data_IF_237886452780
#
_entry.id   IF_237886452780
#
_cell.length_a   1.000
_cell.length_b   1.000
_cell.length_c   1.000
_cell.angle_alpha   90.00
_cell.angle_beta   90.00
_cell.angle_gamma   90.00
#
_symmetry.space_group_name_H-M   'P 1'
#
loop_
_entity.id
_entity.type
_entity.pdbx_description
1 polymer ?
#
# COMPACT_ATOMS: atom_id res chain seq x y z
N UNK A 1 -25.78 -29.65 24.22
CA UNK A 1 -26.37 -28.21 23.26
C UNK A 1 -27.17 -27.73 24.06
N UNK A 2 -27.88 -26.57 23.28
CA UNK A 2 -29.05 -25.43 23.46
C UNK A 2 -29.91 -25.27 22.14
N UNK A 3 -30.68 -25.21 21.99
CA UNK A 3 -31.89 -25.37 20.84
C UNK A 3 -31.56 -26.43 19.73
N UNK A 4 -31.91 -26.22 18.48
CA UNK A 4 -32.21 -27.53 17.82
C UNK A 4 -31.52 -27.54 16.76
N UNK A 5 -31.57 -28.52 16.38
CA UNK A 5 -30.34 -29.40 15.14
C UNK A 5 -28.66 -29.39 15.52
N UNK A 6 -28.40 -29.04 16.60
CA UNK A 6 -27.33 -28.34 16.87
C UNK A 6 -26.35 -30.14 16.85
N UNK A 7 -25.33 -30.50 16.27
CA UNK A 7 -24.36 -31.89 16.48
C UNK A 7 -23.30 -31.28 17.15
N UNK A 8 -22.80 -32.29 17.61
CA UNK A 8 -21.46 -32.13 18.91
C UNK A 8 -21.65 -31.62 20.23
N UNK A 9 -20.43 -30.47 20.37
CA UNK A 9 -20.85 -30.21 22.02
C UNK A 9 -21.13 -28.84 22.06
N UNK A 10 -21.53 -28.45 23.95
CA UNK A 10 -21.23 -26.89 23.97
C UNK A 10 -22.24 -26.07 22.67
N UNK A 11 -22.82 -26.15 22.03
CA UNK A 11 -23.36 -25.44 20.78
C UNK A 11 -24.36 -24.81 21.80
N UNK A 12 -25.04 -23.69 21.07
CA UNK A 12 -26.47 -22.72 21.66
C UNK A 12 -26.97 -22.11 20.19
N UNK A 13 -28.16 -22.71 20.38
CA UNK A 13 -28.38 -21.87 18.76
C UNK A 13 -28.99 -22.94 18.09
N UNK A 14 -28.93 -22.62 16.42
CA UNK A 14 -29.76 -23.97 15.43
C UNK A 14 -28.74 -23.97 14.99
N UNK A 15 -28.95 -25.31 14.41
CA UNK A 15 -27.93 -26.16 13.05
C UNK A 15 -26.79 -26.01 12.98
N UNK A 16 -25.87 -25.42 14.37
CA UNK A 16 -24.52 -25.77 14.51
C UNK A 16 -23.61 -27.06 14.98
N UNK A 17 -22.28 -27.35 14.27
CA UNK A 17 -21.74 -28.50 14.01
C UNK A 17 -20.57 -27.96 14.66
N UNK A 18 -19.99 -29.25 15.31
CA UNK A 18 -18.69 -29.23 15.80
C UNK A 18 -18.77 -28.80 17.70
N UNK A 19 -18.40 -27.72 17.91
CA UNK A 19 -17.94 -27.28 19.65
C UNK A 19 -18.11 -25.76 19.82
N UNK A 20 -19.23 -25.91 21.29
CA UNK A 20 -19.20 -24.08 21.55
C UNK A 20 -19.04 -23.41 20.82
N UNK A 21 -20.22 -23.29 19.36
CA UNK A 21 -20.66 -22.12 18.70
C UNK A 21 -21.90 -21.89 19.20
N UNK A 22 -21.57 -20.13 19.36
CA UNK A 22 -23.23 -19.59 19.62
C UNK A 22 -23.84 -19.10 18.59
N UNK A 23 -25.06 -19.51 18.04
CA UNK A 23 -25.92 -18.42 16.83
C UNK A 23 -26.63 -19.74 15.89
N UNK A 24 -25.99 -19.54 14.42
CA UNK A 24 -26.80 -20.38 13.53
C UNK A 24 -25.72 -20.95 12.29
N UNK A 25 -26.15 -22.07 11.86
CA UNK A 25 -25.31 -22.99 10.94
C UNK A 25 -24.18 -22.47 10.91
N UNK A 26 -23.31 -22.88 12.24
CA UNK A 26 -21.97 -22.25 12.45
C UNK A 26 -20.99 -23.63 12.28
N UNK A 27 -19.95 -24.02 11.80
CA UNK A 27 -19.42 -24.93 12.21
C UNK A 27 -17.71 -24.99 12.62
N UNK A 28 -17.14 -26.01 13.23
CA UNK A 28 -15.74 -26.16 13.65
C UNK A 28 -15.49 -26.15 15.14
N UNK A 29 -14.52 -26.10 15.98
CA UNK A 29 -14.18 -26.51 17.10
C UNK A 29 -13.01 -25.26 17.24
N UNK A 30 -13.09 -24.71 18.92
CA UNK A 30 -12.08 -24.28 19.41
C UNK A 30 -10.74 -24.73 18.99
N UNK A 31 -9.77 -24.44 18.42
CA UNK A 31 -8.62 -25.32 18.34
C UNK A 31 -7.35 -24.26 19.28
N UNK A 32 -7.42 -23.31 19.78
CA UNK A 32 -7.06 -22.71 20.28
C UNK A 32 -6.85 -23.05 21.80
N UNK A 33 -8.27 -22.97 22.67
CA UNK A 33 -8.99 -23.58 23.60
C UNK A 33 -9.68 -24.47 23.71
N UNK A 34 -9.43 -25.93 23.45
CA UNK A 34 -10.29 -26.91 23.67
C UNK A 34 -11.55 -26.85 24.87
N UNK A 35 -13.04 -27.10 24.67
CA UNK A 35 -13.93 -26.88 25.53
C UNK A 35 -14.50 -25.26 25.71
N UNK A 36 -14.31 -24.68 25.10
CA UNK A 36 -13.79 -22.86 25.27
C UNK A 36 -15.52 -22.50 23.92
N UNK A 37 -15.50 -21.72 24.59
CA UNK A 37 -16.42 -20.60 23.48
C UNK A 37 -15.85 -20.94 21.72
N UNK A 38 -16.00 -21.08 20.65
CA UNK A 38 -15.78 -21.37 19.60
C UNK A 38 -16.19 -20.00 19.18
N UNK A 39 -17.03 -20.03 17.93
CA UNK A 39 -17.49 -18.78 17.62
C UNK A 39 -18.66 -18.37 17.80
N UNK A 40 -19.40 -16.81 17.23
CA UNK A 40 -20.52 -16.30 17.22
C UNK A 40 -20.85 -15.75 16.41
N UNK A 41 -22.05 -15.67 15.89
CA UNK A 41 -23.18 -15.66 14.89
C UNK A 41 -23.73 -16.24 14.06
N UNK A 42 -23.04 -16.26 12.41
CA UNK A 42 -23.92 -16.67 11.12
C UNK A 42 -22.70 -17.47 10.64
N UNK A 43 -23.41 -19.05 10.49
CA UNK A 43 -22.45 -19.17 9.07
C UNK A 43 -20.68 -19.46 9.28
N UNK A 44 -20.27 -19.65 10.59
CA UNK A 44 -18.90 -19.22 10.09
C UNK A 44 -18.12 -20.52 10.58
N UNK A 45 -17.36 -20.35 9.75
CA UNK A 45 -16.51 -22.13 10.09
C UNK A 45 -14.89 -21.96 10.23
N UNK A 46 -14.82 -22.67 11.41
CA UNK A 46 -13.29 -23.10 12.15
C UNK A 46 -13.38 -22.81 12.91
N UNK A 47 -12.34 -21.87 13.66
CA UNK A 47 -12.01 -21.37 15.06
C UNK A 47 -11.78 -19.96 15.14
N UNK A 48 -12.76 -19.64 16.49
CA UNK A 48 -12.32 -18.30 16.67
C UNK A 48 -13.16 -17.19 16.33
N UNK A 49 -13.96 -17.09 15.32
CA UNK A 49 -15.23 -16.50 14.45
C UNK A 49 -15.95 -15.96 14.97
N UNK A 50 -15.67 -14.22 14.50
CA UNK A 50 -17.49 -13.46 15.30
C UNK A 50 -17.93 -13.17 14.15
N UNK A 51 -19.18 -12.88 13.57
CA UNK A 51 -19.80 -12.36 12.76
C UNK A 51 -20.74 -13.25 11.60
N UNK A 52 -20.58 -13.62 10.83
CA UNK A 52 -21.39 -13.74 9.27
C UNK A 52 -20.07 -14.10 8.77
N UNK A 53 -20.14 -15.15 7.95
CA UNK A 53 -19.67 -16.29 6.91
C UNK A 53 -18.53 -16.13 6.98
N UNK A 54 -17.31 -16.23 8.34
CA UNK A 54 -16.19 -16.27 7.95
C UNK A 54 -15.91 -17.92 8.16
N UNK A 55 -14.56 -17.65 7.29
CA UNK A 55 -13.93 -19.21 7.07
C UNK A 55 -12.06 -19.16 7.54
N UNK A 56 -11.60 -20.17 8.75
CA UNK A 56 -10.56 -19.76 9.33
C UNK A 56 -10.16 -19.75 10.99
N UNK A 57 -9.69 -18.80 10.76
CA UNK A 57 -9.29 -18.73 12.24
C UNK A 57 -9.15 -17.13 12.71
N UNK A 58 -10.08 -16.75 13.78
CA UNK A 58 -9.56 -15.58 14.87
C UNK A 58 -10.71 -14.60 13.79
N UNK A 59 -11.26 -14.94 12.76
CA UNK A 59 -11.88 -13.38 12.43
C UNK A 59 -13.04 -12.80 12.26
N UNK A 60 -13.21 -11.71 12.39
CA UNK A 60 -14.05 -10.96 13.26
C UNK A 60 -15.55 -9.59 11.83
N UNK A 61 -15.87 -10.29 11.96
CA UNK A 61 -16.97 -9.45 10.81
C UNK A 61 -17.39 -10.33 9.49
N UNK A 62 -17.54 -9.65 8.30
CA UNK A 62 -18.31 -10.34 7.06
C UNK A 62 -17.80 -11.27 6.59
N UNK A 63 -17.77 -12.19 6.17
CA UNK A 63 -17.00 -12.80 5.02
C UNK A 63 -15.54 -13.71 4.86
N UNK A 64 -15.23 -13.09 6.09
CA UNK A 64 -13.29 -13.03 6.00
C UNK A 64 -13.13 -14.41 6.03
N UNK A 65 -11.83 -14.94 5.00
CA UNK A 65 -11.25 -16.24 5.06
C UNK A 65 -9.83 -16.01 5.35
N UNK A 66 -9.42 -16.98 6.09
CA UNK A 66 -8.06 -16.96 6.28
C UNK A 66 -7.92 -16.84 7.97
N UNK A 67 -6.95 -16.31 8.80
CA UNK A 67 -6.75 -15.68 9.86
C UNK A 67 -6.68 -14.76 10.02
N UNK A 68 -7.38 -14.16 11.40
CA UNK A 68 -7.38 -13.05 12.23
C UNK A 68 -7.30 -11.72 11.17
N UNK A 69 -8.74 -11.50 10.19
CA UNK A 69 -8.88 -10.41 9.36
C UNK A 69 -10.17 -10.12 10.19
N UNK A 70 -10.17 -8.64 10.29
CA UNK A 70 -11.44 -7.74 10.69
C UNK A 70 -12.15 -7.04 9.49
N UNK A 71 -13.17 -6.83 9.73
CA UNK A 71 -13.84 -6.12 8.64
C UNK A 71 -14.68 -7.08 7.59
N UNK A 72 -14.88 -6.86 6.18
CA UNK A 72 -16.02 -7.16 5.36
C UNK A 72 -14.82 -7.64 4.15
N UNK A 73 -14.81 -9.58 4.03
CA UNK A 73 -14.44 -9.65 2.64
C UNK A 73 -13.04 -9.99 2.41
N UNK A 74 -12.32 -9.91 3.21
CA UNK A 74 -10.57 -10.16 3.70
C UNK A 74 -10.25 -11.39 3.14
N UNK A 75 -9.46 -11.50 2.39
CA UNK A 75 -8.85 -13.07 2.49
C UNK A 75 -6.91 -12.40 2.50
N UNK A 76 -6.67 -14.19 3.36
CA UNK A 76 -5.00 -13.78 3.83
C UNK A 76 -5.07 -14.11 5.46
N UNK A 77 -4.29 -13.61 5.79
CA UNK A 77 -3.72 -12.83 6.98
C UNK A 77 -4.14 -11.58 8.04
N UNK A 78 -4.45 -11.10 9.21
CA UNK A 78 -4.30 -10.00 9.81
C UNK A 78 -4.85 -9.07 9.49
N UNK A 79 -5.55 -8.73 8.16
CA UNK A 79 -6.22 -7.67 7.23
C UNK A 79 -7.44 -6.88 7.97
N UNK A 80 -6.95 -5.88 7.78
CA UNK A 80 -8.37 -4.79 8.73
C UNK A 80 -9.03 -4.00 7.62
N UNK A 81 -9.97 -3.89 7.30
CA UNK A 81 -11.25 -2.92 6.51
C UNK A 81 -11.58 -3.73 5.56
N UNK A 82 -11.98 -3.56 4.49
CA UNK A 82 -12.67 -4.06 3.17
C UNK A 82 -12.02 -4.81 1.70
N UNK A 83 -11.86 -5.68 1.35
CA UNK A 83 -11.63 -6.32 0.21
C UNK A 83 -10.33 -6.74 0.14
N UNK A 84 -9.15 -7.26 1.27
CA UNK A 84 -8.16 -6.77 1.22
C UNK A 84 -7.74 -8.49 0.98
N UNK A 85 -6.66 -8.47 0.16
CA UNK A 85 -5.82 -9.46 0.33
C UNK A 85 -4.77 -10.00 0.32
N UNK A 86 -3.93 -10.63 1.26
CA UNK A 86 -2.68 -11.06 1.58
C UNK A 86 -2.35 -10.91 3.05
N UNK A 87 -1.68 -9.77 3.61
CA UNK A 87 -1.39 -9.85 4.67
C UNK A 87 -1.12 -8.58 5.18
N UNK A 88 -1.66 -8.52 6.37
CA UNK A 88 -1.08 -7.12 7.06
C UNK A 88 -1.81 -5.75 6.39
N UNK A 89 -2.69 -6.00 5.50
CA UNK A 89 -3.55 -4.86 4.69
C UNK A 89 -4.30 -3.62 5.47
N UNK A 90 -4.30 -2.60 5.82
CA UNK A 90 -5.02 -2.14 6.43
C UNK A 90 -6.12 -0.89 5.53
N UNK A 91 -7.04 -1.02 5.24
CA UNK A 91 -8.18 -0.28 4.47
C UNK A 91 -9.22 -0.39 3.08
N UNK A 92 -8.77 -0.76 2.07
CA UNK A 92 -9.67 -1.32 0.90
C UNK A 92 -9.10 -1.82 -0.22
N UNK A 93 -9.33 -2.77 -0.42
CA UNK A 93 -9.11 -3.21 -1.85
C UNK A 93 -7.76 -3.46 -2.19
N UNK A 94 -6.89 -3.43 -1.10
CA UNK A 94 -5.49 -3.82 -0.92
C UNK A 94 -4.48 -5.25 -1.41
N UNK A 95 -3.95 -5.59 -2.11
CA UNK A 95 -3.58 -6.59 -2.61
C UNK A 95 -1.96 -7.05 -2.15
N UNK A 96 -1.71 -7.68 -1.87
CA UNK A 96 -0.32 -8.07 -1.20
C UNK A 96 -0.01 -8.30 0.18
N UNK A 97 0.89 -7.50 0.65
CA UNK A 97 1.73 -7.65 2.32
C UNK A 97 1.99 -5.65 2.59
N UNK A 98 1.35 -5.85 3.86
CA UNK A 98 1.83 -4.65 4.65
C UNK A 98 1.26 -3.11 3.96
N UNK A 99 0.28 -3.04 3.08
CA UNK A 99 -0.59 -1.62 2.58
C UNK A 99 -1.58 -1.27 3.45
N UNK A 100 -1.48 0.08 3.46
CA UNK A 100 -2.18 1.11 3.89
C UNK A 100 -2.73 1.86 3.09
N UNK A 101 -4.53 2.16 2.79
CA UNK A 101 -5.06 3.00 2.28
C UNK A 101 -5.83 2.29 1.11
N UNK A 102 -5.93 2.08 -0.10
CA UNK A 102 -6.61 1.93 -0.54
C UNK A 102 -6.30 1.62 -2.39
N UNK A 103 -6.83 0.50 -2.50
CA UNK A 103 -6.31 -0.01 -4.04
C UNK A 103 -4.66 -0.23 -4.40
N UNK A 104 -4.48 -0.57 -3.46
CA UNK A 104 -2.61 -0.60 -3.59
C UNK A 104 -2.12 -2.22 -4.17
N UNK A 105 -1.65 -2.35 -4.53
CA UNK A 105 -0.83 -3.95 -4.93
C UNK A 105 1.02 -4.02 -4.76
N UNK A 106 1.16 -4.93 -4.03
CA UNK A 106 2.63 -5.03 -3.69
C UNK A 106 2.77 -4.93 -2.48
N UNK A 107 3.59 -4.10 -1.68
CA UNK A 107 4.20 -4.66 -0.60
C UNK A 107 4.61 -3.49 0.03
N UNK A 108 4.24 -2.51 1.36
CA UNK A 108 4.75 -1.83 2.07
C UNK A 108 4.38 0.05 1.45
N UNK A 109 3.14 -0.22 0.60
CA UNK A 109 2.36 0.83 -0.28
C UNK A 109 1.65 1.51 1.66
N UNK A 110 1.49 2.64 1.43
CA UNK A 110 0.65 3.82 1.79
C UNK A 110 0.05 4.84 0.84
N UNK A 111 -1.03 4.98 1.20
CA UNK A 111 -1.70 5.59 0.30
C UNK A 111 -2.71 5.34 -0.34
N UNK A 112 -2.63 5.71 -1.76
CA UNK A 112 -3.98 5.01 -3.25
C UNK A 112 -3.45 4.83 -4.42
N UNK A 113 -4.20 3.78 -4.72
CA UNK A 113 -3.74 3.28 -6.10
C UNK A 113 -2.68 2.89 -6.12
N UNK A 114 -1.31 2.48 -5.66
CA UNK A 114 0.27 2.16 -5.73
C UNK A 114 0.02 0.86 -6.02
N UNK A 115 1.16 0.71 -6.93
CA UNK A 115 1.40 -0.90 -7.75
C UNK A 115 3.00 -0.84 -7.75
N UNK A 116 3.55 -2.06 -7.01
CA UNK A 116 4.87 -2.11 -6.26
C UNK A 116 4.85 -2.36 -5.09
N UNK A 117 6.28 -1.31 -4.67
CA UNK A 117 6.94 -1.61 -3.43
C UNK A 117 7.30 -0.61 -2.73
N UNK A 118 6.93 -0.29 -1.60
CA UNK A 118 7.66 1.05 -0.77
C UNK A 118 7.16 2.60 -1.13
N UNK A 119 5.91 2.55 -1.53
CA UNK A 119 5.37 4.24 -2.23
C UNK A 119 4.64 4.60 -0.98
N UNK A 120 4.29 5.87 -0.88
CA UNK A 120 4.01 6.68 -0.28
C UNK A 120 3.19 7.97 -0.49
N UNK A 121 2.46 7.33 -1.68
CA UNK A 121 1.75 8.31 -2.83
C UNK A 121 0.50 7.77 -2.85
N UNK A 122 0.16 8.72 -4.03
CA UNK A 122 -1.19 8.18 -4.68
C UNK A 122 -0.67 7.97 -6.26
N UNK A 123 -1.03 6.89 -6.89
CA UNK A 123 -0.78 6.98 -8.12
C UNK A 123 0.85 5.98 -8.61
N UNK A 124 1.26 5.69 -7.73
CA UNK A 124 2.60 5.24 -7.67
C UNK A 124 2.78 3.29 -8.81
N UNK A 125 3.00 3.43 -9.94
CA UNK A 125 3.51 2.04 -10.88
C UNK A 125 4.67 1.74 -11.03
N UNK A 126 5.46 1.88 -10.34
CA UNK A 126 7.03 1.48 -10.06
C UNK A 126 7.83 1.38 -8.66
N UNK A 127 8.03 0.48 -8.71
CA UNK A 127 8.86 -0.01 -7.38
C UNK A 127 10.12 1.81 -6.77
N UNK A 128 9.69 2.23 -5.37
CA UNK A 128 10.21 3.09 -5.10
C UNK A 128 11.63 2.56 -4.10
N UNK A 129 12.86 2.79 -4.29
CA UNK A 129 13.79 2.14 -4.00
C UNK A 129 13.62 2.88 -2.34
N UNK A 130 13.37 4.33 -1.75
CA UNK A 130 12.90 4.67 -1.08
C UNK A 130 12.03 5.95 -1.10
N UNK A 131 11.49 5.96 -0.20
CA UNK A 131 10.48 7.10 0.14
C UNK A 131 9.84 8.26 -1.11
N UNK A 132 9.30 7.59 -1.79
CA UNK A 132 7.96 8.75 -3.04
C UNK A 132 6.96 8.80 -2.33
N UNK A 133 6.67 10.53 -1.90
CA UNK A 133 5.34 10.74 -1.46
C UNK A 133 4.75 12.01 -2.12
N UNK A 134 3.26 12.18 -2.36
CA UNK A 134 2.93 12.92 -3.06
C UNK A 134 2.01 12.56 -4.36
N UNK A 135 1.87 13.36 -5.69
CA UNK A 135 1.31 12.85 -6.42
C UNK A 135 1.72 12.43 -7.88
N UNK A 136 1.31 11.47 -8.49
CA UNK A 136 2.15 11.08 -9.94
C UNK A 136 3.73 12.09 -10.50
N UNK A 137 4.55 11.12 -9.09
CA UNK A 137 5.81 11.67 -9.49
C UNK A 137 6.57 10.50 -9.79
N UNK A 138 7.55 10.17 -10.59
CA UNK A 138 8.47 9.24 -11.27
C UNK A 138 9.68 9.46 -10.52
N UNK A 139 10.50 8.50 -10.47
CA UNK A 139 11.94 8.45 -10.22
C UNK A 139 11.93 7.56 -8.47
N UNK A 140 13.26 7.71 -8.11
CA UNK A 140 13.49 7.78 -6.56
C UNK A 140 14.14 8.55 -6.03
N UNK A 141 13.28 8.74 -4.30
CA UNK A 141 13.16 9.55 -3.15
C UNK A 141 13.44 11.36 -4.12
N UNK A 142 11.69 11.24 -4.44
CA UNK A 142 10.82 12.16 -5.38
C UNK A 142 9.68 12.48 -4.51
N UNK A 143 9.57 14.19 -3.88
CA UNK A 143 8.53 14.17 -3.16
C UNK A 143 7.68 15.69 -3.78
N UNK A 144 6.25 15.37 -3.52
CA UNK A 144 5.26 16.49 -4.09
C UNK A 144 4.51 16.06 -5.35
N UNK A 145 4.45 16.95 -6.34
CA UNK A 145 3.29 16.96 -7.58
C UNK A 145 4.34 16.50 -8.90
N UNK A 146 3.56 15.51 -9.30
CA UNK A 146 3.96 15.46 -10.84
C UNK A 146 5.85 15.16 -11.30
N UNK A 147 6.96 15.42 -10.37
CA UNK A 147 8.19 15.32 -10.60
C UNK A 147 8.45 13.97 -11.31
N UNK A 148 9.42 14.39 -12.45
CA UNK A 148 9.54 12.90 -12.92
C UNK A 148 11.24 12.97 -13.41
N UNK A 149 11.81 11.65 -12.96
CA UNK A 149 12.62 11.49 -12.90
C UNK A 149 13.14 10.21 -13.53
N UNK A 150 13.90 9.67 -15.10
CA UNK A 150 13.80 8.99 -15.95
C UNK A 150 15.32 8.47 -16.78
N UNK A 151 15.76 7.39 -16.74
CA UNK A 151 16.73 6.90 -17.53
C UNK A 151 18.22 7.22 -15.91
N UNK A 152 19.40 6.52 -16.82
CA UNK A 152 20.71 6.95 -15.91
C UNK A 152 20.82 6.03 -14.96
N UNK A 153 21.88 5.88 -14.25
CA UNK A 153 21.86 4.95 -13.33
C UNK A 153 21.50 5.38 -11.88
N UNK A 154 21.32 6.56 -11.67
CA UNK A 154 20.30 7.58 -10.83
C UNK A 154 19.25 8.52 -11.84
N UNK A 155 18.54 8.36 -10.49
CA UNK A 155 17.07 8.84 -11.11
C UNK A 155 16.46 9.30 -10.06
N UNK A 156 16.48 10.61 -9.57
CA UNK A 156 15.07 11.17 -8.76
C UNK A 156 16.05 12.32 -7.64
N UNK A 157 16.15 11.94 -6.35
CA UNK A 157 16.55 12.95 -5.47
C UNK A 157 15.00 14.46 -5.58
N UNK A 158 14.36 14.53 -6.04
CA UNK A 158 13.71 15.50 -6.68
C UNK A 158 12.72 15.83 -5.20
N UNK A 159 11.98 17.23 -5.46
CA UNK A 159 11.04 18.10 -4.89
C UNK A 159 10.22 19.21 -5.54
N UNK A 160 9.05 19.11 -5.27
CA UNK A 160 8.22 20.11 -5.35
C UNK A 160 7.38 20.29 -6.58
N UNK A 161 6.96 20.97 -7.16
CA UNK A 161 6.04 21.06 -8.17
C UNK A 161 6.77 20.64 -9.43
N UNK A 162 6.13 20.04 -10.84
CA UNK A 162 6.10 19.80 -12.33
C UNK A 162 7.86 19.83 -12.16
N UNK A 163 8.57 19.59 -11.81
CA UNK A 163 10.68 19.33 -11.98
C UNK A 163 10.46 18.01 -13.21
N UNK A 164 11.24 17.94 -13.69
CA UNK A 164 12.03 17.19 -15.10
C UNK A 164 12.71 16.75 -15.33
N UNK A 165 13.62 15.54 -15.14
CA UNK A 165 15.07 15.66 -15.77
C UNK A 165 15.12 14.04 -16.53
N UNK A 166 15.58 13.80 -17.64
CA UNK A 166 15.81 12.71 -18.78
C UNK A 166 17.13 12.97 -19.46
N UNK A 167 17.67 11.61 -19.89
CA UNK A 167 18.31 11.86 -21.42
C UNK A 167 19.85 12.04 -20.75
N UNK A 168 20.74 12.09 -19.23
CA UNK A 168 21.68 11.80 -18.78
C UNK A 168 22.29 10.56 -18.64
N UNK A 169 23.11 10.05 -19.66
CA UNK A 169 23.82 8.40 -18.77
C UNK A 169 23.93 7.89 -17.75
N UNK A 170 24.66 9.06 -16.74
CA UNK A 170 25.07 8.82 -14.80
C UNK A 170 23.92 9.01 -14.19
N UNK A 171 23.25 9.91 -14.20
CA UNK A 171 22.66 11.15 -13.47
C UNK A 171 21.50 12.20 -14.00
N UNK A 172 19.96 11.42 -13.24
CA UNK A 172 19.09 12.28 -13.84
C UNK A 172 18.33 13.07 -12.13
N UNK A 173 18.63 13.90 -11.46
CA UNK A 173 19.11 14.06 -10.19
C UNK A 173 18.50 15.38 -9.80
N UNK A 174 18.61 15.39 -8.47
CA UNK A 174 18.79 16.39 -7.61
C UNK A 174 18.02 17.82 -8.17
N UNK A 175 16.77 17.88 -8.23
CA UNK A 175 15.90 18.86 -8.85
C UNK A 175 14.58 19.20 -7.58
N UNK A 176 14.92 20.62 -7.07
CA UNK A 176 13.57 20.86 -6.46
C UNK A 176 13.14 22.21 -6.83
N UNK A 177 12.01 23.04 -6.44
CA UNK A 177 11.38 24.07 -6.56
C UNK A 177 9.96 23.60 -8.00
N UNK A 178 9.71 24.59 -8.61
CA UNK A 178 8.85 24.73 -9.90
C UNK A 178 8.92 24.86 -10.95
N UNK A 179 8.91 23.38 -11.58
CA UNK A 179 8.63 23.85 -13.42
C UNK A 179 10.12 23.62 -13.70
N UNK A 180 11.54 23.22 -12.81
CA UNK A 180 12.73 23.21 -13.32
C UNK A 180 12.99 21.65 -14.71
N UNK A 181 13.64 22.09 -15.57
CA UNK A 181 13.74 21.24 -16.33
C UNK A 181 15.43 21.08 -16.64
N UNK A 182 15.54 20.02 -16.00
CA UNK A 182 16.94 18.99 -15.58
C UNK A 182 17.63 18.74 -17.01
N UNK A 183 18.56 18.98 -18.04
CA UNK A 183 18.74 18.93 -19.49
C UNK A 183 20.44 19.07 -19.29
N UNK A 184 20.89 17.15 -19.89
CA UNK A 184 22.30 17.32 -20.09
C UNK A 184 23.05 18.62 -20.55
N UNK A 185 24.27 18.97 -20.09
CA UNK A 185 24.87 20.11 -20.13
C UNK A 185 26.17 19.12 -20.59
N UNK A 186 26.80 18.91 -21.94
CA UNK A 186 27.97 18.16 -22.35
C UNK A 186 28.97 19.32 -22.40
N UNK A 187 28.88 20.36 -22.21
CA UNK A 187 29.95 21.28 -21.53
C UNK A 187 30.60 21.19 -20.60
N UNK A 188 29.55 20.34 -19.29
CA UNK A 188 29.95 20.96 -18.07
C UNK A 188 29.83 19.25 -17.41
N UNK A 189 29.47 18.44 -18.16
CA UNK A 189 29.15 17.19 -17.52
C UNK A 189 28.19 16.31 -18.43
N UNK A 190 29.01 14.73 -19.26
CA UNK A 190 28.70 14.53 -20.02
C UNK A 190 27.93 13.10 -19.31
N UNK A 191 27.36 13.39 -18.11
CA UNK A 191 27.09 12.45 -17.42
C UNK A 191 25.67 12.49 -16.58
N UNK A 192 25.66 13.82 -16.23
CA UNK A 192 24.82 14.57 -15.51
C UNK A 192 23.81 15.25 -15.99
N UNK A 193 22.29 15.36 -15.72
CA UNK A 193 21.48 16.19 -15.93
C UNK A 193 20.59 16.76 -14.93
N UNK A 194 20.44 17.96 -14.38
CA UNK A 194 19.43 18.56 -12.93
C UNK A 194 20.68 19.51 -12.41
N UNK A 195 20.35 19.06 -11.18
CA UNK A 195 21.14 19.72 -10.02
C UNK A 195 20.34 21.45 -9.97
N UNK A 196 18.82 21.42 -10.90
CA UNK A 196 18.49 22.98 -10.75
C UNK A 196 17.69 23.11 -9.66
N UNK A 197 17.48 24.47 -8.66
CA UNK A 197 16.89 24.89 -7.66
C UNK A 197 15.85 26.13 -8.03
N UNK A 198 14.79 26.46 -7.75
CA UNK A 198 14.17 27.39 -7.64
C UNK A 198 13.16 27.16 -8.66
N UNK A 199 13.00 28.62 -9.40
CA UNK A 199 11.63 28.50 -10.50
C UNK A 199 11.98 28.43 -11.80
N UNK A 200 11.37 27.27 -12.99
CA UNK A 200 11.49 27.49 -14.24
C UNK A 200 12.99 27.84 -14.90
N UNK A 201 14.00 26.90 -14.08
CA UNK A 201 15.24 26.68 -14.50
C UNK A 201 15.31 26.24 -15.50
N UNK A 202 16.19 25.54 -16.49
CA UNK A 202 16.22 25.05 -17.73
C UNK A 202 18.01 24.86 -17.84
N UNK A 203 18.00 23.53 -17.74
CA UNK A 203 19.91 23.00 -17.28
C UNK A 203 19.96 22.10 -17.10
N UNK A 204 21.95 22.10 -16.61
CA UNK A 204 22.20 21.38 -15.36
C UNK A 204 22.87 22.50 -14.74
N UNK A 205 23.28 22.44 -13.26
CA UNK A 205 23.60 22.77 -12.00
C UNK A 205 23.31 24.51 -12.17
N UNK A 206 21.57 24.75 -12.63
CA UNK A 206 21.52 26.51 -12.40
C UNK A 206 20.43 26.37 -10.93
N UNK A 207 20.40 27.84 -10.76
CA UNK A 207 19.90 28.13 -9.61
C UNK A 207 19.16 28.94 -9.89
N UNK A 208 17.64 29.64 -9.44
CA UNK A 208 17.19 30.89 -9.73
C UNK A 208 15.87 30.82 -10.04
N UNK A 209 15.67 32.00 -10.92
CA UNK A 209 14.43 32.12 -11.61
C UNK A 209 14.85 32.37 -12.93
N UNK A 210 14.02 31.82 -14.07
CA UNK A 210 14.10 31.84 -15.66
C UNK A 210 15.72 31.74 -15.94
N UNK A 211 16.55 30.95 -15.31
CA UNK A 211 18.08 30.88 -15.75
C UNK A 211 18.90 32.22 -15.83
N UNK A 212 18.48 33.37 -14.63
CA UNK A 212 18.67 34.70 -14.97
C UNK A 212 20.45 35.17 -14.02
N UNK A 213 20.51 33.35 -13.37
CA UNK A 213 22.11 33.73 -12.85
C UNK A 213 22.91 33.41 -13.26
N UNK A 214 22.98 32.98 -14.82
CA UNK A 214 23.45 33.03 -15.90
C UNK A 214 23.97 34.35 -16.93
N UNK A 215 22.71 35.20 -16.63
CA UNK A 215 22.95 36.46 -16.67
C UNK A 215 23.48 37.76 -16.15
N UNK A 216 24.25 37.34 -15.32
CA UNK A 216 24.36 38.34 -14.21
C UNK A 216 25.62 37.89 -14.12
N UNK A 217 26.87 39.01 -14.55
CA UNK A 217 28.23 38.75 -13.70
C UNK A 217 28.62 38.19 -11.97
#
# INVERSE_FOLDING_TARGET
NIGIGNSGAGNIGFFNSGEGNIGFFSSGTNALQPGHFNSLGFGNAGSGNVGFGNSGIGNTGFGNVGNFNTGFGNSGAENTGFGNSGNVNTGFDNAGADNTGAGNSGSVNTGFFNSGNTNTSVGATTNSASVNSGFGNTGNKVSGFFNSATGGTIHGDMSGFFNSVSGAPGANARISGIGNIGVLNTALSTTTAGVNSGFFNMGTGVSGLFNLSRLLP
#
